data_IF_102691520376
#
_entry.id   IF_102691520376
#
_cell.length_a   1.000
_cell.length_b   1.000
_cell.length_c   1.000
_cell.angle_alpha   90.00
_cell.angle_beta   90.00
_cell.angle_gamma   90.00
#
_symmetry.space_group_name_H-M   'P 1'
#
loop_
_entity.id
_entity.type
_entity.pdbx_description
1 polymer ?
#
# COMPACT_ATOMS: atom_id res chain seq x y z
N UNK A 1 -15.23 -17.75 -9.33
CA UNK A 1 -14.11 -16.48 -9.17
C UNK A 1 -13.19 -17.44 -8.43
N UNK A 2 -12.01 -17.80 -8.28
CA UNK A 2 -10.94 -17.87 -7.88
C UNK A 2 -11.17 -17.78 -6.42
N UNK A 3 -11.40 -19.41 -5.25
CA UNK A 3 -11.82 -18.78 -4.16
C UNK A 3 -10.28 -18.76 -2.72
N UNK A 4 -9.12 -18.42 -3.69
CA UNK A 4 -7.98 -18.80 -2.80
C UNK A 4 -7.67 -17.06 -2.41
N UNK A 5 -7.25 -17.16 -0.83
CA UNK A 5 -6.61 -16.07 -0.51
C UNK A 5 -5.58 -15.46 -1.42
N UNK A 6 -5.52 -14.35 -1.90
CA UNK A 6 -4.27 -13.62 -2.15
C UNK A 6 -3.04 -13.72 -1.51
N UNK A 7 -2.05 -14.43 -1.25
CA UNK A 7 -1.01 -14.52 -0.09
C UNK A 7 -0.04 -13.60 -0.65
N UNK A 8 0.37 -12.52 0.02
CA UNK A 8 1.84 -11.42 -0.63
C UNK A 8 2.43 -11.71 0.75
N UNK A 9 3.80 -11.69 0.03
CA UNK A 9 4.90 -11.68 1.40
C UNK A 9 4.78 -10.13 1.38
N UNK A 10 4.86 -9.88 2.43
CA UNK A 10 5.07 -7.72 2.42
C UNK A 10 6.47 -7.99 4.22
N UNK A 11 7.24 -7.43 4.27
CA UNK A 11 8.15 -7.22 5.14
C UNK A 11 7.43 -6.22 6.93
N UNK A 12 8.26 -6.50 7.62
CA UNK A 12 7.71 -6.28 9.14
C UNK A 12 7.75 -4.69 9.06
N UNK A 13 8.12 -4.20 8.41
CA UNK A 13 7.73 -2.55 8.78
C UNK A 13 6.34 -2.21 7.87
N UNK A 14 5.88 -2.82 6.64
CA UNK A 14 5.04 -2.66 5.69
C UNK A 14 3.74 -3.44 6.81
N UNK A 15 3.63 -4.80 7.34
CA UNK A 15 2.94 -5.42 8.34
C UNK A 15 2.74 -4.02 9.69
N UNK A 16 3.62 -3.71 10.27
CA UNK A 16 3.79 -2.62 11.13
C UNK A 16 2.87 -1.46 10.48
N UNK A 17 3.05 -0.82 9.50
CA UNK A 17 1.91 0.11 8.97
C UNK A 17 0.51 0.09 8.93
N UNK A 18 0.77 -1.19 8.39
CA UNK A 18 -0.65 -1.80 8.06
C UNK A 18 -1.75 -2.11 9.42
N UNK A 19 -0.77 -2.37 10.61
CA UNK A 19 -1.69 -2.65 11.80
C UNK A 19 -2.10 -1.14 12.08
N UNK A 20 -1.21 -0.08 12.12
CA UNK A 20 -1.08 1.16 12.62
C UNK A 20 -2.29 1.86 12.12
N UNK A 21 -2.96 1.58 10.81
CA UNK A 21 -3.83 2.00 10.18
C UNK A 21 -5.24 1.28 10.38
N UNK A 22 -5.30 -0.32 11.01
CA UNK A 22 -6.33 -1.30 10.95
C UNK A 22 -6.92 -0.30 12.85
N UNK A 23 -5.61 0.00 13.61
CA UNK A 23 -5.41 0.25 14.94
C UNK A 23 -6.18 1.69 14.39
N UNK A 24 -5.80 2.42 14.35
CA UNK A 24 -6.62 3.51 14.06
C UNK A 24 -8.13 3.38 13.56
N UNK A 25 -8.99 2.29 12.97
CA UNK A 25 -9.73 2.29 12.13
C UNK A 25 -9.86 2.94 10.50
N UNK A 26 -8.96 3.43 10.24
CA UNK A 26 -8.20 4.08 8.70
C UNK A 26 -8.17 2.50 7.92
N UNK A 27 -9.35 2.54 6.97
CA UNK A 27 -9.15 2.03 5.79
C UNK A 27 -8.57 2.53 5.16
N UNK A 28 -7.26 1.27 4.17
CA UNK A 28 -6.17 2.18 3.12
C UNK A 28 -7.38 2.32 2.38
N UNK A 29 -7.22 3.61 1.73
CA UNK A 29 -8.22 4.52 0.77
C UNK A 29 -6.97 4.35 -1.06
N UNK A 30 -7.32 2.87 -1.35
CA UNK A 30 -6.87 2.66 -2.70
C UNK A 30 -7.70 3.57 -3.71
N UNK A 31 -8.89 4.15 -3.28
CA UNK A 31 -8.75 5.27 -4.79
C UNK A 31 -8.53 6.18 -4.85
N UNK A 32 -8.01 7.00 -3.57
CA UNK A 32 -7.04 7.53 -3.21
C UNK A 32 -5.80 8.14 -3.97
N UNK A 33 -5.52 6.69 -3.31
CA UNK A 33 -3.90 6.02 -3.88
C UNK A 33 -3.96 6.05 -5.54
N UNK A 34 -4.50 5.92 -5.76
CA UNK A 34 -5.00 5.67 -7.53
C UNK A 34 -4.61 7.31 -8.36
N UNK A 35 -5.84 8.15 -7.40
CA UNK A 35 -5.80 9.93 -7.73
C UNK A 35 -4.55 10.32 -7.37
N UNK A 36 -4.28 9.81 -6.23
CA UNK A 36 -2.58 10.46 -5.83
C UNK A 36 -1.57 10.11 -7.41
N UNK A 37 -1.64 8.78 -7.89
CA UNK A 37 -0.79 7.51 -8.90
C UNK A 37 -1.04 8.23 -9.88
N UNK A 38 -2.13 8.82 -10.11
CA UNK A 38 -2.17 9.19 -11.59
C UNK A 38 -2.36 10.32 -12.24
N UNK A 39 -1.94 11.41 -10.80
CA UNK A 39 -1.95 12.57 -10.98
C UNK A 39 0.24 12.78 -10.74
N UNK A 40 0.56 12.01 -10.19
CA UNK A 40 2.09 11.75 -10.01
C UNK A 40 2.69 10.84 -10.47
N UNK A 41 2.36 10.46 -11.55
CA UNK A 41 2.36 8.81 -12.48
C UNK A 41 4.42 8.84 -12.44
N UNK A 42 4.86 9.80 -13.02
CA UNK A 42 6.11 9.95 -13.34
C UNK A 42 6.84 9.29 -11.56
N UNK A 43 6.79 10.24 -10.87
CA UNK A 43 7.38 10.29 -9.30
C UNK A 43 6.84 9.48 -8.60
N UNK A 44 5.91 8.76 -8.69
CA UNK A 44 5.53 7.31 -8.37
C UNK A 44 5.67 6.23 -8.76
N UNK A 45 5.90 6.26 -10.05
CA UNK A 45 6.71 4.92 -10.72
C UNK A 45 7.84 4.73 -10.09
N UNK A 46 8.63 6.06 -9.59
CA UNK A 46 10.01 5.77 -9.55
C UNK A 46 10.12 5.51 -7.88
N UNK A 47 8.91 6.01 -7.04
CA UNK A 47 8.87 5.96 -5.49
C UNK A 47 8.66 4.06 -5.59
N UNK A 48 7.97 3.92 -6.16
CA UNK A 48 7.60 1.81 -6.29
C UNK A 48 8.46 1.37 -6.63
N UNK A 49 9.59 2.07 -7.35
CA UNK A 49 10.43 0.91 -8.09
C UNK A 49 11.99 1.33 -7.36
N UNK A 50 11.98 2.46 -6.07
CA UNK A 50 13.30 3.10 -5.18
C UNK A 50 12.30 1.95 -3.87
N UNK A 51 11.80 1.44 -3.76
CA UNK A 51 10.58 0.91 -2.35
C UNK A 51 11.76 -0.67 -2.36
N UNK A 52 12.31 -0.90 -1.47
CA UNK A 52 13.16 -1.60 -1.16
C UNK A 52 12.29 -2.61 0.11
N UNK A 53 13.16 -3.69 0.10
CA UNK A 53 12.50 -4.99 1.13
C UNK A 53 13.27 -5.23 2.27
N UNK A 54 12.94 -5.06 3.78
CA UNK A 54 13.47 -5.94 4.57
C UNK A 54 12.93 -6.89 4.39
N UNK A 55 14.22 -8.11 5.49
CA UNK A 55 13.99 -9.29 6.04
C UNK A 55 13.99 -9.05 7.89
N UNK A 56 12.66 -10.04 8.10
CA UNK A 56 11.70 -10.80 7.39
C UNK A 56 10.54 -10.62 6.71
N UNK A 57 10.45 -11.54 5.60
CA UNK A 57 9.02 -11.38 5.41
C UNK A 57 7.97 -11.82 5.65
N UNK A 58 6.64 -11.54 5.91
CA UNK A 58 5.42 -11.98 6.56
C UNK A 58 4.39 -12.38 5.47
N UNK A 59 3.84 -12.89 6.16
CA UNK A 59 2.65 -13.63 4.63
C UNK A 59 1.34 -12.87 5.16
N UNK A 60 0.69 -11.85 4.50
CA UNK A 60 -0.48 -11.28 4.26
C UNK A 60 -1.53 -12.12 3.12
N UNK A 61 -2.79 -12.50 4.43
CA UNK A 61 -3.32 -13.55 3.19
C UNK A 61 -4.26 -12.11 3.54
N UNK A 62 -4.71 -11.47 1.67
CA UNK A 62 -5.65 -10.88 1.54
C UNK A 62 -7.04 -11.64 1.09
N UNK A 63 -8.14 -11.60 1.85
CA UNK A 63 -9.55 -12.15 1.98
C UNK A 63 -10.56 -11.26 0.92
N UNK A 64 -10.10 -10.28 1.09
CA UNK A 64 -11.33 -9.20 0.53
C UNK A 64 -10.58 -9.22 -0.99
N UNK A 65 -12.27 -9.11 -1.58
CA UNK A 65 -11.81 -9.80 -3.41
C UNK A 65 -11.73 -8.39 -3.89
N UNK A 66 -12.15 -7.31 -3.67
CA UNK A 66 -11.86 -6.15 -4.62
C UNK A 66 -10.35 -5.34 -4.16
N UNK A 67 -9.95 -5.66 -3.23
CA UNK A 67 -8.30 -5.46 -2.87
C UNK A 67 -7.67 -6.71 -3.62
N UNK A 68 -7.79 -7.50 -3.62
CA UNK A 68 -6.89 -9.01 -4.83
C UNK A 68 -7.11 -8.49 -6.24
N UNK A 69 -8.35 -7.85 -6.80
CA UNK A 69 -8.13 -7.40 -8.09
C UNK A 69 -7.42 -5.67 -8.00
N UNK A 70 -7.60 -5.09 -7.32
CA UNK A 70 -6.60 -4.15 -7.18
C UNK A 70 -5.31 -4.07 -6.91
N UNK A 71 -4.68 -4.59 -6.24
CA UNK A 71 -3.49 -5.30 -6.21
C UNK A 71 -3.23 -5.80 -7.90
N UNK A 72 -3.70 -6.51 -7.89
CA UNK A 72 -3.29 -7.62 -9.11
C UNK A 72 -3.78 -6.79 -10.79
N UNK A 73 -4.92 -5.73 -10.76
CA UNK A 73 -4.50 -4.87 -11.68
C UNK A 73 -3.55 -3.74 -11.96
N UNK A 74 -2.80 -3.04 -10.49
CA UNK A 74 -1.91 -1.92 -10.54
C UNK A 74 -0.41 -2.32 -10.42
N UNK A 75 -0.21 -3.83 -9.78
CA UNK A 75 0.79 -4.73 -10.48
C UNK A 75 1.35 -5.04 -11.45
N UNK A 76 0.03 -5.19 -12.14
CA UNK A 76 0.09 -5.45 -13.40
C UNK A 76 0.65 -4.27 -14.39
N UNK A 77 -0.26 -3.24 -13.96
CA UNK A 77 0.14 -1.17 -14.81
C UNK A 77 1.24 -1.56 -14.58
N UNK A 78 1.84 -1.55 -13.55
CA UNK A 78 3.18 -0.50 -12.89
C UNK A 78 4.16 -1.71 -13.49
N UNK A 79 3.93 -2.63 -13.58
CA UNK A 79 4.92 -4.11 -13.80
C UNK A 79 5.58 -4.07 -12.35
N UNK A 80 5.26 -4.05 -11.18
CA UNK A 80 5.95 -4.48 -10.67
C UNK A 80 5.26 -5.59 -9.41
N UNK A 81 6.21 -5.97 -8.33
CA UNK A 81 5.37 -7.21 -7.59
C UNK A 81 4.42 -6.47 -6.93
N UNK A 82 3.36 -7.32 -6.12
CA UNK A 82 2.23 -7.30 -5.00
C UNK A 82 3.21 -6.32 -3.98
N UNK A 83 3.79 -6.87 -3.26
CA UNK A 83 4.71 -6.47 -1.78
C UNK A 83 5.10 -4.96 -2.50
N UNK A 84 5.75 -4.92 -3.37
CA UNK A 84 6.42 -3.67 -3.77
C UNK A 84 5.05 -2.59 -4.11
N UNK A 85 4.66 -2.61 -4.39
CA UNK A 85 3.07 -1.99 -4.50
C UNK A 85 2.64 -1.91 -3.43
N UNK A 86 1.76 -2.97 -2.30
CA UNK A 86 1.74 -2.67 -1.75
C UNK A 86 2.56 -1.80 -0.26
N UNK A 87 4.07 -1.99 -0.11
CA UNK A 87 4.62 -1.78 0.57
C UNK A 87 4.41 0.38 0.15
N UNK A 88 4.53 0.80 -1.30
CA UNK A 88 4.17 2.04 -1.66
C UNK A 88 3.45 2.76 -1.28
N UNK A 89 2.38 1.90 -1.57
CA UNK A 89 0.97 2.09 -1.52
C UNK A 89 0.57 2.96 -0.06
N UNK A 90 1.20 1.85 1.15
CA UNK A 90 1.13 2.26 2.20
C UNK A 90 1.88 3.24 2.98
N UNK A 91 3.04 3.60 2.33
CA UNK A 91 3.84 4.70 2.70
C UNK A 91 3.49 6.01 2.18
N UNK A 92 2.70 5.71 0.89
CA UNK A 92 2.18 6.84 0.31
C UNK A 92 1.03 7.48 1.45
N UNK A 93 -0.03 6.88 1.91
CA UNK A 93 -0.60 6.86 2.38
C UNK A 93 -1.11 7.37 3.71
N UNK A 94 0.37 6.44 4.53
CA UNK A 94 1.05 6.78 5.17
C UNK A 94 1.73 8.43 5.88
N UNK A 95 2.69 8.81 4.57
CA UNK A 95 2.91 10.22 4.23
C UNK A 95 1.59 10.97 3.94
N UNK A 96 0.68 10.79 3.61
CA UNK A 96 -0.72 11.83 3.10
C UNK A 96 -1.58 11.66 4.53
N UNK A 97 -1.85 10.62 5.42
CA UNK A 97 -2.16 10.75 6.74
C UNK A 97 -1.24 11.45 7.73
N UNK A 98 -0.36 11.19 8.08
CA UNK A 98 0.66 12.35 8.41
C UNK A 98 0.72 12.97 8.12
N UNK A 99 0.71 13.86 6.98
CA UNK A 99 0.73 15.10 6.77
C UNK A 99 -0.89 15.84 6.92
N UNK A 100 -1.97 15.40 6.75
CA UNK A 100 -3.46 15.53 7.40
C UNK A 100 -3.18 15.38 9.27
N UNK A 101 -2.66 14.36 9.40
CA UNK A 101 -3.03 14.77 11.28
C UNK A 101 -1.63 15.59 11.66
N UNK A 102 -0.55 16.07 10.72
CA UNK A 102 0.39 16.78 11.39
C UNK A 102 -0.44 18.51 11.53
N UNK A 103 -1.07 18.41 9.99
CA UNK A 103 -1.93 19.90 9.89
C UNK A 103 -2.84 20.22 10.72
N UNK A 104 -2.77 19.16 11.87
CA UNK A 104 -3.80 19.52 12.87
C UNK A 104 -3.12 20.07 14.59
N UNK A 105 -1.96 20.04 14.47
CA UNK A 105 -0.51 19.53 15.85
C UNK A 105 0.59 20.71 15.17
N UNK A 106 0.76 22.03 14.86
CA UNK A 106 2.12 23.18 15.24
C UNK A 106 1.04 24.31 15.55
N UNK A 107 0.69 24.69 16.29
CA UNK A 107 0.63 26.18 16.92
C UNK A 107 1.51 26.65 17.97
#
# INVERSE_FOLDING_TARGET
MNNFPLQIFIDTDTAMMIQAFTDVGVGIDFDKLLELMADNAESISDFIHSVEFNEPRMMLPITDGNMKRLVIEQTNKYSVSPERYLKAAIAILYADNILVTDSVGIH
#
